data_IF_506604222770
#
_entry.id   IF_506604222770
#
_cell.length_a   1.000
_cell.length_b   1.000
_cell.length_c   1.000
_cell.angle_alpha   90.00
_cell.angle_beta   90.00
_cell.angle_gamma   90.00
#
_symmetry.space_group_name_H-M   'P 1'
#
loop_
_entity.id
_entity.type
_entity.pdbx_description
1 polymer ?
#
# COMPACT_ATOMS: atom_id res chain seq x y z
N UNK A 1 6.65 -7.69 -23.75
CA UNK A 1 7.07 -6.35 -23.76
C UNK A 1 6.26 -6.14 -22.35
N UNK A 2 7.93 -5.25 -21.76
CA UNK A 2 7.99 -4.50 -20.35
C UNK A 2 8.09 -3.99 -20.07
N UNK A 3 8.42 -2.93 -19.08
CA UNK A 3 9.14 -1.93 -18.45
C UNK A 3 10.21 -2.33 -17.81
N UNK A 4 11.38 -1.87 -17.30
CA UNK A 4 12.19 -2.13 -16.28
C UNK A 4 11.63 -0.70 -15.48
N UNK A 5 11.50 -1.26 -14.52
CA UNK A 5 11.63 0.01 -13.27
C UNK A 5 12.77 0.02 -11.88
N UNK A 6 13.45 1.30 -12.08
CA UNK A 6 14.46 1.35 -11.41
C UNK A 6 13.89 1.96 -10.15
N UNK A 7 14.25 2.33 -9.22
CA UNK A 7 13.27 2.76 -7.93
C UNK A 7 14.08 2.90 -6.60
N UNK A 8 14.52 3.62 -6.43
CA UNK A 8 14.97 4.29 -4.69
C UNK A 8 14.24 5.19 -4.13
N UNK A 9 13.40 5.96 -3.26
CA UNK A 9 13.29 7.21 -3.57
C UNK A 9 13.70 7.31 -1.51
N UNK A 10 13.62 6.47 -0.72
CA UNK A 10 14.59 5.97 0.50
C UNK A 10 15.75 7.30 1.07
N UNK A 11 16.80 6.06 0.07
CA UNK A 11 18.36 6.98 0.49
C UNK A 11 18.67 7.54 -0.72
N UNK A 12 17.73 7.73 -2.05
CA UNK A 12 18.52 8.34 -3.24
C UNK A 12 19.83 7.88 -4.05
N UNK A 13 20.14 6.71 -3.67
CA UNK A 13 21.17 5.69 -4.04
C UNK A 13 21.68 5.74 -5.58
N UNK A 14 20.60 5.79 -6.44
CA UNK A 14 20.76 5.93 -8.04
C UNK A 14 21.54 7.07 -8.48
N UNK A 15 22.13 6.77 -9.37
CA UNK A 15 23.43 7.71 -9.91
C UNK A 15 23.29 7.96 -11.35
N UNK A 16 23.94 8.23 -11.98
CA UNK A 16 24.25 8.29 -13.73
C UNK A 16 25.07 6.65 -13.91
N UNK A 17 26.05 6.83 -13.16
CA UNK A 17 27.39 5.38 -12.86
C UNK A 17 26.50 4.14 -13.25
N UNK A 18 25.82 4.36 -12.12
CA UNK A 18 24.97 3.15 -11.54
C UNK A 18 23.76 2.80 -12.90
N UNK A 19 23.35 3.57 -13.02
CA UNK A 19 22.22 3.65 -14.42
C UNK A 19 22.87 3.36 -15.99
N UNK A 20 23.86 3.54 -16.02
CA UNK A 20 24.67 3.51 -17.15
C UNK A 20 25.24 1.90 -16.92
N UNK A 21 26.02 1.71 -15.98
CA UNK A 21 26.46 0.12 -15.78
C UNK A 21 25.15 -0.66 -15.85
N UNK A 22 23.85 -0.57 -15.33
CA UNK A 22 22.94 -1.27 -15.43
C UNK A 22 22.38 -1.32 -16.79
N UNK A 23 22.52 0.20 -17.28
CA UNK A 23 21.91 0.06 -19.07
C UNK A 23 23.00 -1.12 -19.81
N UNK A 24 24.12 -0.90 -20.02
CA UNK A 24 25.07 -1.91 -20.63
C UNK A 24 24.91 -3.19 -20.17
N UNK A 25 25.27 -3.63 -19.59
CA UNK A 25 25.03 -5.13 -18.71
C UNK A 25 23.65 -5.57 -19.38
N UNK A 26 22.27 -5.28 -19.24
CA UNK A 26 20.55 -5.29 -19.54
C UNK A 26 21.42 -5.39 -21.48
N UNK A 27 21.67 -4.41 -22.07
CA UNK A 27 22.22 -4.58 -23.49
C UNK A 27 22.58 -5.72 -23.90
N UNK A 28 23.89 -5.94 -22.87
CA UNK A 28 24.75 -7.23 -23.50
C UNK A 28 24.05 -8.64 -23.05
N UNK A 29 23.38 -8.98 -21.84
CA UNK A 29 22.55 -10.05 -21.60
C UNK A 29 21.21 -10.05 -22.63
N UNK A 30 20.31 -9.24 -22.96
CA UNK A 30 19.31 -9.05 -23.82
C UNK A 30 19.56 -8.82 -25.40
N UNK A 31 20.56 -8.26 -25.30
CA UNK A 31 21.08 -7.63 -27.28
C UNK A 31 20.02 -6.69 -27.59
N UNK A 32 19.33 -6.23 -26.94
CA UNK A 32 18.18 -5.48 -26.83
C UNK A 32 18.75 -3.63 -27.19
N UNK A 33 18.87 -3.13 -27.43
CA UNK A 33 18.98 -1.65 -27.40
C UNK A 33 17.99 -0.76 -26.77
N UNK A 34 18.46 -0.89 -25.56
CA UNK A 34 18.01 -0.21 -24.57
C UNK A 34 18.27 1.13 -23.83
N UNK A 35 17.17 1.93 -23.42
CA UNK A 35 17.88 3.07 -23.23
C UNK A 35 16.65 4.04 -21.74
N UNK A 36 17.81 4.42 -20.35
CA UNK A 36 16.70 4.38 -19.18
C UNK A 36 16.48 5.89 -19.84
N UNK A 37 14.97 5.96 -19.69
CA UNK A 37 14.31 7.69 -19.37
C UNK A 37 14.34 7.83 -17.95
N UNK A 38 15.03 9.01 -16.88
CA UNK A 38 14.47 9.88 -16.04
C UNK A 38 12.94 9.90 -15.84
N UNK A 39 12.51 9.86 -15.00
CA UNK A 39 10.76 9.72 -14.17
C UNK A 39 11.50 10.93 -12.85
N UNK A 40 12.65 10.86 -12.52
CA UNK A 40 13.02 11.29 -11.29
C UNK A 40 14.35 11.09 -10.44
N UNK A 41 15.08 12.54 -10.83
CA UNK A 41 16.55 12.71 -10.49
C UNK A 41 17.18 11.60 -9.40
N UNK A 42 18.15 11.34 -9.61
CA UNK A 42 18.53 10.67 -8.49
C UNK A 42 17.88 8.77 -7.81
N UNK A 43 16.32 9.01 -8.64
CA UNK A 43 15.11 8.36 -7.17
C UNK A 43 14.47 7.15 -8.33
N UNK A 44 14.14 7.65 -9.66
CA UNK A 44 13.20 6.87 -10.56
C UNK A 44 13.88 6.66 -12.21
N UNK A 45 13.89 5.62 -12.84
CA UNK A 45 14.12 5.91 -14.13
C UNK A 45 13.76 3.95 -14.56
N UNK A 46 12.68 4.25 -16.03
CA UNK A 46 12.82 3.15 -16.52
C UNK A 46 13.17 3.25 -17.96
N UNK A 47 12.93 1.84 -18.25
CA UNK A 47 13.31 1.21 -19.70
C UNK A 47 12.72 0.44 -20.95
N UNK A 48 12.20 0.33 -21.97
CA UNK A 48 11.69 -0.93 -22.15
C UNK A 48 12.18 -1.42 -22.78
N UNK A 49 11.65 -2.92 -22.38
CA UNK A 49 12.31 -4.37 -22.46
C UNK A 49 11.49 -5.17 -24.06
N UNK A 50 12.00 -5.08 -24.95
CA UNK A 50 11.62 -5.89 -26.06
C UNK A 50 10.65 -7.23 -25.52
N UNK A 51 9.90 -7.91 -26.08
CA UNK A 51 9.66 -9.28 -25.61
C UNK A 51 10.64 -10.43 -26.22
N UNK A 52 10.51 -11.44 -25.22
CA UNK A 52 11.23 -12.46 -25.18
C UNK A 52 12.98 -12.34 -24.65
N UNK A 53 13.07 -11.21 -24.30
CA UNK A 53 14.49 -10.62 -23.75
C UNK A 53 14.72 -10.95 -22.58
N UNK A 54 13.73 -11.53 -21.22
CA UNK A 54 13.71 -11.69 -20.20
C UNK A 54 14.00 -13.16 -20.18
N UNK A 55 15.39 -12.86 -19.94
CA UNK A 55 16.09 -14.72 -19.75
C UNK A 55 16.71 -15.04 -18.73
N UNK A 56 16.62 -15.65 -18.21
CA UNK A 56 17.00 -16.30 -16.92
C UNK A 56 18.19 -15.40 -16.27
N UNK A 57 19.44 -14.90 -16.92
CA UNK A 57 20.59 -14.67 -17.20
C UNK A 57 19.87 -12.73 -16.26
N UNK A 58 19.49 -12.85 -17.08
CA UNK A 58 18.83 -11.18 -17.02
C UNK A 58 17.83 -11.52 -15.44
N UNK A 59 17.18 -12.14 -15.49
CA UNK A 59 16.35 -12.30 -14.09
C UNK A 59 17.48 -12.32 -12.69
N UNK A 60 18.69 -13.25 -13.14
CA UNK A 60 19.46 -13.34 -11.89
C UNK A 60 20.63 -11.96 -11.60
N UNK A 61 20.70 -11.44 -13.09
CA UNK A 61 21.59 -9.94 -12.91
C UNK A 61 20.49 -8.73 -12.00
N UNK A 62 19.13 -9.12 -12.60
CA UNK A 62 17.85 -7.95 -11.59
C UNK A 62 18.27 -8.19 -10.10
N UNK A 63 17.81 -9.52 -9.76
CA UNK A 63 17.98 -9.69 -8.18
C UNK A 63 19.58 -9.39 -7.47
N UNK A 64 20.37 -9.54 -8.48
CA UNK A 64 21.50 -9.09 -7.41
C UNK A 64 21.84 -7.81 -7.50
N UNK A 65 21.07 -6.96 -8.77
CA UNK A 65 21.07 -5.45 -8.42
C UNK A 65 20.10 -5.10 -7.34
N UNK A 66 19.23 -5.70 -7.50
CA UNK A 66 17.98 -5.30 -6.12
C UNK A 66 18.79 -5.10 -4.75
N UNK A 67 19.08 -6.65 -4.47
CA UNK A 67 20.14 -6.85 -3.47
C UNK A 67 21.21 -5.80 -3.32
N UNK A 68 22.27 -5.76 -3.90
CA UNK A 68 23.49 -5.24 -3.86
C UNK A 68 23.31 -3.58 -3.38
N UNK A 69 21.96 -2.90 -4.55
CA UNK A 69 22.38 -1.17 -4.65
C UNK A 69 21.32 -0.83 -3.40
N UNK A 70 20.63 -1.77 -2.95
CA UNK A 70 19.21 -1.40 -2.06
C UNK A 70 18.07 -0.96 -3.39
N UNK A 71 18.10 -1.28 -4.42
CA UNK A 71 16.94 -1.08 -5.64
C UNK A 71 15.85 -1.86 -5.68
N UNK A 72 14.68 -1.16 -5.59
CA UNK A 72 13.35 -1.69 -6.01
C UNK A 72 13.31 -1.84 -8.12
N UNK A 73 13.63 -3.01 -8.38
CA UNK A 73 13.74 -3.12 -9.68
C UNK A 73 12.43 -4.02 -10.38
N UNK A 74 11.45 -3.29 -10.78
CA UNK A 74 10.13 -3.90 -11.11
C UNK A 74 10.26 -3.82 -12.38
N UNK A 75 9.39 -5.02 -12.89
CA UNK A 75 8.93 -5.48 -14.24
C UNK A 75 7.45 -4.85 -14.67
N UNK A 76 6.91 -3.85 -15.37
CA UNK A 76 5.55 -3.59 -15.72
C UNK A 76 5.21 -4.04 -16.88
N UNK A 77 4.22 -5.09 -16.75
CA UNK A 77 3.25 -4.85 -18.20
C UNK A 77 2.98 -3.45 -18.97
N UNK A 78 3.23 -3.69 -20.48
CA UNK A 78 3.19 -2.45 -21.34
C UNK A 78 1.61 -2.96 -21.65
N UNK A 79 1.41 -3.99 -21.86
CA UNK A 79 -0.07 -4.44 -22.80
C UNK A 79 -1.15 -3.67 -22.26
N UNK A 80 -1.09 -3.16 -20.94
CA UNK A 80 -2.68 -2.86 -20.46
C UNK A 80 -2.42 -1.42 -20.60
N UNK A 81 -3.53 -0.74 -20.08
CA UNK A 81 -3.39 0.99 -19.46
C UNK A 81 -2.55 0.78 -18.29
N UNK A 82 -1.44 1.75 -18.48
CA UNK A 82 -0.34 2.06 -17.18
C UNK A 82 -0.94 2.90 -16.35
N UNK A 83 -1.64 4.15 -16.63
CA UNK A 83 -2.13 4.83 -15.88
C UNK A 83 -3.33 4.35 -15.31
N UNK A 84 -3.65 4.29 -14.23
CA UNK A 84 -5.18 3.35 -13.49
C UNK A 84 -5.58 3.87 -12.95
N UNK A 85 -7.16 4.07 -13.05
CA UNK A 85 -8.29 5.10 -13.11
C UNK A 85 -8.88 4.43 -11.51
N UNK A 86 -8.27 3.20 -11.15
CA UNK A 86 -8.73 3.11 -9.78
C UNK A 86 -8.10 2.87 -8.72
N UNK A 87 -7.38 3.34 -7.35
CA UNK A 87 -6.87 3.08 -6.51
C UNK A 87 -7.47 2.20 -5.42
N UNK A 88 -6.98 1.41 -4.78
CA UNK A 88 -7.66 0.42 -3.58
C UNK A 88 -6.37 0.58 -2.70
N UNK A 89 -6.36 1.44 -1.88
CA UNK A 89 -5.36 1.01 -0.42
C UNK A 89 -5.64 0.24 1.10
N UNK A 90 -4.91 -0.43 1.11
CA UNK A 90 -4.73 -0.76 2.52
C UNK A 90 -4.19 0.64 3.32
N UNK A 91 -4.96 0.36 4.75
CA UNK A 91 -4.37 1.97 5.88
C UNK A 91 -2.99 1.53 6.32
N UNK A 92 -3.70 0.59 7.63
CA UNK A 92 -2.65 0.38 8.22
C UNK A 92 -0.78 -0.59 7.58
N UNK A 93 0.20 -0.40 8.35
CA UNK A 93 1.36 -0.53 7.55
C UNK A 93 1.56 -0.14 5.84
N UNK A 94 0.84 0.69 5.55
CA UNK A 94 0.77 1.01 3.96
C UNK A 94 0.62 2.40 3.54
N UNK A 95 -0.72 3.04 4.13
CA UNK A 95 -1.30 4.97 3.87
C UNK A 95 -0.14 5.11 5.04
N UNK A 96 -0.48 4.42 6.86
CA UNK A 96 0.09 4.76 7.86
C UNK A 96 1.34 4.20 8.31
N UNK A 97 2.37 4.78 8.70
CA UNK A 97 3.57 3.57 9.08
C UNK A 97 3.26 2.48 10.21
N UNK A 98 1.78 2.82 10.98
CA UNK A 98 1.77 2.07 12.10
C UNK A 98 0.31 1.33 12.11
N UNK A 99 0.36 0.44 13.05
CA UNK A 99 -0.80 -0.59 13.04
C UNK A 99 -1.69 -0.07 14.07
N UNK A 100 -2.74 1.12 13.69
CA UNK A 100 -3.95 1.35 13.98
C UNK A 100 -4.58 0.93 15.72
N UNK A 101 -4.46 -0.36 15.67
CA UNK A 101 -5.31 -0.52 17.16
C UNK A 101 -3.59 -0.80 18.45
N UNK A 102 -2.50 -1.20 17.68
CA UNK A 102 -1.54 -1.08 18.48
C UNK A 102 -1.41 0.39 19.09
N UNK A 103 -1.18 1.45 18.48
CA UNK A 103 -0.81 2.47 19.13
C UNK A 103 -2.39 2.97 19.77
N UNK A 104 -3.46 2.34 19.38
CA UNK A 104 -4.70 2.80 20.57
C UNK A 104 -4.17 2.15 21.94
N UNK A 105 -3.84 0.72 21.65
CA UNK A 105 -3.18 -0.34 22.85
C UNK A 105 -2.07 0.97 23.87
N UNK A 106 -1.04 1.35 23.08
CA UNK A 106 -0.46 2.25 23.95
C UNK A 106 -1.04 3.18 24.69
N UNK A 107 -1.60 3.59 24.12
CA UNK A 107 -2.13 4.83 25.05
C UNK A 107 -3.39 4.84 25.72
N UNK A 108 -3.36 3.15 25.97
CA UNK A 108 -3.98 2.62 27.19
C UNK A 108 -3.85 2.01 28.17
N UNK A 109 -2.33 1.80 28.13
CA UNK A 109 -0.96 0.94 28.90
C UNK A 109 -1.83 -0.77 28.71
N UNK A 110 -2.16 -1.19 27.30
CA UNK A 110 -2.64 -2.38 27.15
C UNK A 110 -1.56 -2.78 25.85
N UNK A 111 -0.84 -2.21 25.24
CA UNK A 111 -0.20 -2.97 24.01
C UNK A 111 0.71 -3.94 24.29
N UNK A 112 1.16 -4.93 25.48
CA UNK A 112 2.12 -6.03 25.57
C UNK A 112 0.53 -7.27 25.02
N UNK A 113 -0.58 -7.36 25.93
CA UNK A 113 -1.57 -7.78 25.38
C UNK A 113 -2.11 -7.77 23.85
N UNK A 114 -2.30 -6.66 23.55
CA UNK A 114 -2.94 -6.56 21.77
C UNK A 114 -1.83 -6.94 21.28
N UNK A 115 -0.58 -6.75 21.33
CA UNK A 115 0.51 -7.12 20.34
C UNK A 115 0.69 -8.85 20.07
N UNK A 116 0.42 -9.22 21.40
CA UNK A 116 0.29 -10.59 20.89
C UNK A 116 -0.98 -11.71 20.46
N UNK A 117 -2.16 -10.31 20.90
CA UNK A 117 -3.22 -11.25 20.09
C UNK A 117 -3.13 -11.03 18.29
N UNK A 118 -2.34 -9.61 18.34
CA UNK A 118 -2.49 -9.01 17.07
C UNK A 118 -1.14 -10.52 16.23
N UNK A 119 -0.20 -10.48 16.56
CA UNK A 119 0.85 -11.73 16.30
C UNK A 119 0.21 -13.11 16.32
N UNK A 120 -0.75 -13.52 17.27
CA UNK A 120 -1.28 -14.73 17.14
C UNK A 120 -2.15 -14.97 15.91
N UNK A 121 -3.12 -13.67 15.56
CA UNK A 121 -3.81 -13.75 14.20
C UNK A 121 -3.12 -13.65 12.95
N UNK A 122 -1.97 -12.69 13.01
CA UNK A 122 -1.40 -12.64 11.66
C UNK A 122 -0.41 -14.48 11.40
N UNK A 123 0.10 -14.77 12.24
CA UNK A 123 0.49 -16.30 12.33
C UNK A 123 -0.83 -17.26 12.20
N UNK A 124 -2.02 -16.87 12.21
CA UNK A 124 -3.15 -17.70 11.97
C UNK A 124 -3.53 -18.65 12.88
N UNK A 125 -2.71 -18.72 14.09
CA UNK A 125 -3.36 -19.31 15.55
C UNK A 125 -4.60 -19.04 16.16
N UNK A 126 -5.17 -17.99 15.78
CA UNK A 126 -6.34 -16.80 15.88
C UNK A 126 -7.24 -16.85 14.96
N UNK A 127 -8.58 -16.79 14.79
CA UNK A 127 -9.24 -16.01 13.46
C UNK A 127 -9.34 -15.05 13.76
N UNK A 128 -9.39 -13.95 12.77
CA UNK A 128 -9.29 -12.77 12.76
C UNK A 128 -10.31 -12.05 13.20
N UNK A 129 -11.43 -12.37 13.08
CA UNK A 129 -12.89 -12.25 13.80
C UNK A 129 -12.83 -11.96 15.17
N UNK A 130 -12.10 -13.23 15.73
CA UNK A 130 -12.45 -13.24 17.36
C UNK A 130 -10.74 -12.76 17.72
N UNK A 131 -9.59 -12.67 17.12
CA UNK A 131 -8.25 -11.64 17.43
C UNK A 131 -9.01 -10.35 17.44
N UNK A 132 -10.17 -9.60 16.50
CA UNK A 132 -10.47 -7.97 16.85
C UNK A 132 -11.48 -8.06 17.14
N UNK A 133 -12.41 -9.03 18.47
CA UNK A 133 -13.01 -8.91 18.97
C UNK A 133 -12.98 -9.05 20.43
N UNK A 134 -11.83 -9.68 21.11
CA UNK A 134 -10.61 -9.61 21.90
C UNK A 134 -10.11 -8.47 22.11
N UNK A 135 -9.42 -7.96 21.18
CA UNK A 135 -8.59 -6.49 21.21
C UNK A 135 -9.35 -5.59 21.59
N UNK A 136 -10.60 -5.57 20.96
CA UNK A 136 -11.69 -4.54 20.95
C UNK A 136 -12.43 -4.58 22.34
N UNK A 137 -12.70 -5.82 23.22
CA UNK A 137 -13.11 -5.81 24.25
C UNK A 137 -12.12 -4.90 25.11
N UNK A 138 -10.91 -4.87 24.90
CA UNK A 138 -9.74 -4.51 25.97
C UNK A 138 -9.68 -2.75 26.03
N UNK A 139 -10.53 -2.35 24.79
CA UNK A 139 -10.84 -0.83 24.83
C UNK A 139 -12.20 -0.37 25.56
N UNK A 140 -12.65 -1.33 26.51
CA UNK A 140 -14.24 -0.91 27.09
C UNK A 140 -13.97 0.12 28.20
N UNK A 141 -14.66 1.32 28.91
CA UNK A 141 -14.63 2.35 29.56
C UNK A 141 -13.62 2.94 28.82
N UNK A 142 -12.75 3.01 28.14
CA UNK A 142 -11.42 4.23 27.59
C UNK A 142 -12.49 5.30 26.92
N UNK A 143 -12.04 6.64 27.73
CA UNK A 143 -12.44 7.51 26.71
C UNK A 143 -12.40 7.83 25.57
N UNK A 144 -13.79 8.44 24.76
CA UNK A 144 -13.65 8.45 23.49
C UNK A 144 -12.48 9.28 22.76
N UNK A 145 -12.36 10.46 23.45
CA UNK A 145 -11.39 11.21 23.17
C UNK A 145 -9.81 11.11 23.25
N UNK A 146 -9.76 9.89 23.33
CA UNK A 146 -8.37 8.80 23.17
C UNK A 146 -8.07 8.97 21.53
N UNK A 147 -9.29 9.14 21.12
CA UNK A 147 -9.21 8.77 19.41
C UNK A 147 -8.41 9.94 18.98
N UNK A 148 -9.04 10.79 19.00
CA UNK A 148 -8.32 12.78 18.95
C UNK A 148 -6.54 12.30 18.70
N UNK A 149 -6.06 12.10 20.36
CA UNK A 149 -4.64 11.56 20.06
C UNK A 149 -4.39 10.90 19.36
N UNK A 150 -5.18 9.77 18.43
CA UNK A 150 -4.76 8.69 17.88
C UNK A 150 -3.82 9.54 16.51
N UNK A 151 -5.18 10.06 16.08
CA UNK A 151 -5.28 10.79 14.60
C UNK A 151 -4.24 12.21 14.48
N UNK A 152 -3.80 12.42 15.42
CA UNK A 152 -2.51 13.73 15.62
C UNK A 152 -1.32 13.37 15.56
N UNK A 153 -1.27 12.01 15.93
CA UNK A 153 0.16 11.26 16.37
C UNK A 153 0.32 9.85 15.11
N UNK A 154 -0.77 9.86 14.33
CA UNK A 154 -0.08 8.74 13.59
C UNK A 154 0.46 9.04 11.92
N UNK A 155 1.77 8.65 11.68
CA UNK A 155 2.82 9.25 10.28
C UNK A 155 2.37 8.16 9.61
N UNK A 156 1.84 9.36 8.96
CA UNK A 156 2.02 9.15 6.85
C UNK A 156 2.71 8.28 6.24
N UNK A 157 2.82 7.73 5.60
CA UNK A 157 3.98 7.09 4.91
C UNK A 157 4.05 8.15 3.43
N UNK A 158 5.25 8.52 3.18
CA UNK A 158 5.98 9.62 2.21
C UNK A 158 5.31 9.04 1.06
N UNK A 159 4.77 10.21 -0.09
CA UNK A 159 4.38 10.33 -1.10
C UNK A 159 3.10 9.46 -0.95
N UNK A 160 2.26 9.08 0.04
CA UNK A 160 0.79 9.44 -0.13
C UNK A 160 -0.11 10.16 -0.26
N UNK A 161 -0.12 11.40 0.15
CA UNK A 161 -0.61 12.79 -0.60
C UNK A 161 -0.57 12.94 -1.65
N UNK A 162 0.74 12.77 -2.26
CA UNK A 162 0.81 12.86 -4.02
C UNK A 162 0.63 12.12 -4.61
N UNK A 163 0.33 10.79 -4.18
CA UNK A 163 0.08 9.48 -4.85
C UNK A 163 -1.81 9.90 -4.92
N UNK A 164 -2.08 10.32 -4.03
CA UNK A 164 -3.81 10.45 -4.05
C UNK A 164 -4.28 11.61 -4.94
N UNK A 165 -3.22 12.82 -5.13
CA UNK A 165 -3.91 13.97 -5.02
C UNK A 165 -3.47 13.94 -6.75
N UNK A 166 -2.15 12.82 -7.13
CA UNK A 166 -1.79 12.91 -8.60
C UNK A 166 -3.01 12.11 -9.34
N UNK A 167 -3.22 11.08 -8.63
CA UNK A 167 -3.84 10.33 -9.08
C UNK A 167 -5.94 10.58 -9.70
N UNK A 168 -5.96 11.31 -8.32
CA UNK A 168 -7.61 12.35 -8.40
C UNK A 168 -7.08 13.19 -9.73
N UNK A 169 -5.94 14.21 -9.48
CA UNK A 169 -5.95 15.08 -10.66
C UNK A 169 -5.93 14.28 -12.13
N UNK A 170 -5.92 13.34 -12.31
CA UNK A 170 -5.62 12.54 -13.44
C UNK A 170 -7.17 11.70 -13.62
N UNK A 171 -8.32 12.08 -12.56
CA UNK A 171 -9.24 11.03 -12.99
C UNK A 171 -9.67 10.07 -12.28
N UNK A 172 -8.78 9.60 -11.63
CA UNK A 172 -8.69 7.93 -10.98
C UNK A 172 -9.41 8.16 -9.68
N UNK A 173 -10.17 7.38 -9.41
CA UNK A 173 -11.05 7.24 -7.68
C UNK A 173 -10.21 6.60 -6.64
N UNK A 174 -10.29 7.70 -5.63
CA UNK A 174 -9.07 6.95 -4.52
C UNK A 174 -10.15 6.23 -3.29
N UNK A 175 -9.55 4.49 -2.91
CA UNK A 175 -10.70 4.08 -2.24
C UNK A 175 -9.41 3.85 -1.17
N UNK A 176 -9.87 4.16 0.53
CA UNK A 176 -8.92 3.35 1.18
C UNK A 176 -9.70 2.16 2.09
N UNK A 177 -9.71 1.07 1.80
CA UNK A 177 -9.83 -0.19 2.72
C UNK A 177 -8.97 -0.61 3.79
N UNK A 178 -9.58 -0.57 5.05
CA UNK A 178 -9.16 -1.48 6.21
C UNK A 178 -9.41 -2.09 6.84
N UNK A 179 -9.26 -2.82 7.66
CA UNK A 179 -9.31 -4.07 8.71
C UNK A 179 -9.32 -3.02 10.43
N UNK A 180 -9.10 -2.11 10.30
CA UNK A 180 -8.95 -0.70 11.40
C UNK A 180 -10.15 -0.44 11.22
N UNK A 181 -10.13 1.12 11.80
CA UNK A 181 -11.36 2.10 11.89
C UNK A 181 -12.06 3.38 11.18
N UNK A 182 -13.56 3.53 11.50
CA UNK A 182 -13.85 4.54 10.50
C UNK A 182 -13.32 6.00 10.95
N UNK A 183 -13.19 6.01 12.90
CA UNK A 183 -12.59 7.09 12.77
C UNK A 183 -10.99 7.78 12.11
N UNK A 184 -10.58 6.88 11.98
CA UNK A 184 -9.06 7.07 11.53
C UNK A 184 -9.38 7.23 10.03
N UNK A 185 -9.83 6.18 9.48
CA UNK A 185 -9.90 6.20 8.07
C UNK A 185 -10.38 7.54 7.19
N UNK A 186 -11.73 8.06 7.90
CA UNK A 186 -12.29 9.60 8.16
C UNK A 186 -11.76 10.74 7.87
N UNK A 187 -10.60 10.55 9.11
CA UNK A 187 -9.31 11.23 9.40
C UNK A 187 -8.25 11.33 7.92
N UNK A 188 -8.18 10.49 7.42
CA UNK A 188 -7.10 9.65 6.33
C UNK A 188 -8.23 10.02 5.32
N UNK A 189 -9.04 10.23 4.72
CA UNK A 189 -10.21 10.62 4.13
C UNK A 189 -10.03 12.37 3.79
N UNK A 190 -10.21 13.27 4.88
CA UNK A 190 -10.41 14.43 4.80
C UNK A 190 -9.00 15.21 4.31
N UNK A 191 -7.92 14.28 5.28
CA UNK A 191 -6.42 14.92 4.97
C UNK A 191 -5.65 14.85 4.15
N UNK A 192 -6.16 13.52 3.56
CA UNK A 192 -5.35 13.05 1.82
C UNK A 192 -5.91 13.61 0.63
N UNK A 193 -7.32 13.42 0.83
CA UNK A 193 -8.34 13.72 -0.29
C UNK A 193 -9.09 12.48 -0.80
N UNK A 194 -8.80 11.15 -0.19
CA UNK A 194 -9.11 9.95 -0.65
C UNK A 194 -10.92 10.15 -1.14
N UNK A 195 -11.71 9.66 -1.88
CA UNK A 195 -12.86 9.62 -2.62
C UNK A 195 -14.02 8.66 -1.71
N UNK A 196 -13.69 7.98 -1.32
CA UNK A 196 -14.17 6.63 -0.71
C UNK A 196 -13.12 6.40 0.70
N UNK A 197 -13.91 5.92 1.43
CA UNK A 197 -12.95 4.92 2.68
C UNK A 197 -13.82 3.52 3.36
N UNK A 198 -13.14 2.85 3.92
CA UNK A 198 -13.98 1.58 4.36
C UNK A 198 -13.49 1.24 5.59
N UNK A 199 -13.86 0.92 6.53
CA UNK A 199 -13.39 0.79 7.77
C UNK A 199 -14.17 -0.33 9.08
N UNK A 200 -14.23 -0.55 10.04
CA UNK A 200 -14.90 -1.09 11.22
C UNK A 200 -15.40 -0.20 12.17
N UNK A 201 -16.52 -0.19 12.65
CA UNK A 201 -16.64 0.73 13.41
C UNK A 201 -16.84 0.23 14.46
N UNK A 202 -16.17 1.48 15.57
CA UNK A 202 -15.99 1.15 17.29
C UNK A 202 -17.15 1.85 17.39
N UNK A 203 -18.33 1.29 18.49
CA UNK A 203 -18.98 1.45 19.44
C UNK A 203 -18.37 2.25 21.06
N UNK A 204 -19.37 3.05 20.54
CA UNK A 204 -19.47 3.82 22.57
C UNK A 204 -20.64 3.41 22.70
N UNK A 205 -20.39 4.35 24.22
CA UNK A 205 -21.98 4.59 25.29
C UNK A 205 -21.75 6.03 25.53
N UNK A 206 -22.87 6.35 25.77
CA UNK A 206 -23.18 8.08 26.30
C UNK A 206 -23.16 8.18 27.80
N UNK A 207 -22.41 8.57 28.48
CA UNK A 207 -23.30 8.40 29.80
C UNK A 207 -24.28 9.80 30.21
N UNK A 208 -24.67 9.38 31.49
CA UNK A 208 -25.48 10.90 31.78
C UNK A 208 -24.89 12.00 31.78
N UNK A 209 -23.82 12.09 32.12
CA UNK A 209 -22.89 13.10 32.01
C UNK A 209 -22.48 13.82 30.61
N UNK A 210 -22.87 13.61 29.84
CA UNK A 210 -22.56 13.61 28.31
C UNK A 210 -20.80 12.84 28.16
N UNK A 211 -20.20 12.25 28.94
CA UNK A 211 -18.82 11.44 28.77
C UNK A 211 -19.34 10.73 27.71
N UNK A 212 -18.30 10.37 26.93
CA UNK A 212 -18.09 9.33 25.59
C UNK A 212 -17.35 8.58 25.91
N UNK A 213 -17.20 7.01 25.93
CA UNK A 213 -16.39 6.21 25.90
C UNK A 213 -16.76 4.98 25.33
N UNK A 214 -15.38 4.17 24.73
CA UNK A 214 -15.72 2.69 24.08
C UNK A 214 -15.97 1.85 24.67
N UNK A 215 -17.50 1.29 24.22
CA UNK A 215 -18.15 -0.03 25.15
C UNK A 215 -17.50 -1.32 24.69
N UNK A 216 -16.07 -1.52 24.06
CA UNK A 216 -15.40 -2.91 24.17
C UNK A 216 -16.01 -3.48 22.41
N UNK A 217 -16.89 -2.65 21.72
CA UNK A 217 -17.56 -3.37 20.86
C UNK A 217 -17.02 -3.17 19.36
N UNK A 218 -17.49 -3.57 18.16
CA UNK A 218 -17.31 -3.34 16.27
C UNK A 218 -18.72 -3.57 16.27
N UNK A 219 -19.15 -2.62 15.00
CA UNK A 219 -20.30 -2.44 14.59
C UNK A 219 -20.34 -4.47 13.56
N UNK A 220 -21.27 -4.56 13.20
CA UNK A 220 -20.99 -5.60 11.91
C UNK A 220 -22.03 -4.92 10.79
N UNK A 221 -21.46 -5.48 10.04
CA UNK A 221 -20.38 -6.41 9.21
C UNK A 221 -19.02 -6.28 9.28
N UNK A 222 -18.23 -6.78 10.03
CA UNK A 222 -16.75 -6.88 10.18
C UNK A 222 -15.94 -6.81 8.83
N UNK A 223 -15.50 -6.24 8.70
CA UNK A 223 -14.35 -5.99 7.09
C UNK A 223 -13.24 -6.87 7.54
N UNK A 224 -13.27 -7.96 7.14
CA UNK A 224 -12.21 -8.91 7.16
C UNK A 224 -11.59 -8.90 5.22
N UNK A 225 -10.91 -9.81 5.78
CA UNK A 225 -9.91 -9.98 4.23
C UNK A 225 -10.85 -10.00 3.09
N UNK A 226 -12.34 -10.56 3.17
CA UNK A 226 -12.93 -10.52 1.81
C UNK A 226 -13.51 -9.47 1.78
N UNK A 227 -13.61 -8.51 2.44
CA UNK A 227 -14.26 -7.18 2.21
C UNK A 227 -13.09 -6.40 0.94
N UNK A 228 -11.73 -6.45 1.06
CA UNK A 228 -11.28 -5.79 0.40
C UNK A 228 -11.26 -6.03 -1.14
N UNK A 229 -11.61 -7.60 -0.96
CA UNK A 229 -11.75 -7.84 -2.48
C UNK A 229 -13.32 -7.49 -2.74
N UNK A 230 -14.44 -7.86 -1.92
CA UNK A 230 -15.55 -7.22 -2.28
C UNK A 230 -15.60 -5.96 -2.52
N UNK A 231 -14.87 -4.87 -2.29
CA UNK A 231 -14.82 -3.05 -2.16
C UNK A 231 -14.38 -2.93 -3.66
N UNK A 232 -13.13 -3.73 -4.14
CA UNK A 232 -12.98 -3.66 -5.42
C UNK A 232 -13.26 -4.10 -5.98
N UNK A 233 -14.48 -4.97 -6.39
CA UNK A 233 -15.59 -5.81 -7.46
C UNK A 233 -16.42 -4.37 -7.26
N UNK A 234 -17.04 -4.06 -6.26
CA UNK A 234 -18.08 -3.20 -5.72
C UNK A 234 -17.59 -1.59 -7.23
N UNK A 235 -16.62 -1.10 -6.44
CA UNK A 235 -16.08 -0.37 -7.63
C UNK A 235 -15.71 -0.29 -9.03
N UNK A 236 -15.57 -1.32 -9.40
CA UNK A 236 -15.22 -2.13 -10.92
C UNK A 236 -16.45 -2.01 -11.14
N UNK A 237 -17.97 -2.49 -10.78
CA UNK A 237 -19.06 -2.31 -11.07
C UNK A 237 -19.39 -1.00 -11.08
N UNK A 238 -19.52 -0.13 -10.15
CA UNK A 238 -19.82 1.19 -9.78
C UNK A 238 -19.63 1.57 -11.22
N UNK A 239 -18.37 1.54 -11.25
CA UNK A 239 -17.64 2.52 -12.05
C UNK A 239 -17.02 2.39 -13.56
N UNK A 240 -17.72 1.18 -14.14
CA UNK A 240 -17.97 0.32 -15.17
C UNK A 240 -16.20 0.09 -15.51
N UNK A 241 -15.69 0.08 -14.88
CA UNK A 241 -14.03 -0.46 -15.14
C UNK A 241 -13.87 -1.99 -14.72
N UNK A 242 -12.51 -2.09 -15.05
CA UNK A 242 -11.96 -4.09 -15.43
C UNK A 242 -10.82 -3.56 -14.30
N UNK A 243 -10.76 -4.93 -14.08
CA UNK A 243 -9.64 -5.26 -13.24
C UNK A 243 -7.96 -4.53 -13.57
N UNK A 244 -7.76 -4.46 -15.24
CA UNK A 244 -6.49 -3.89 -15.77
C UNK A 244 -7.18 -2.03 -15.39
N UNK A 245 -8.18 -1.27 -14.74
CA UNK A 245 -7.64 -0.40 -14.66
C UNK A 245 -7.64 0.26 -13.65
N UNK A 246 -6.87 -1.00 -12.70
CA UNK A 246 -7.04 -0.69 -11.58
C UNK A 246 -5.13 -0.77 -10.66
N UNK A 247 -4.93 0.18 -9.78
CA UNK A 247 -3.92 -0.63 -9.01
C UNK A 247 -4.30 -0.12 -7.74
N UNK A 248 -3.65 -1.90 -6.54
CA UNK A 248 -4.01 -1.70 -5.62
C UNK A 248 -2.74 -1.86 -4.69
N UNK A 249 -2.80 -1.79 -3.43
CA UNK A 249 -1.45 -1.66 -2.13
C UNK A 249 -2.03 -2.00 -1.03
N UNK A 250 -1.11 -2.97 -0.45
CA UNK A 250 -0.92 -3.63 0.91
C UNK A 250 0.34 -3.84 1.30
N UNK A 251 0.11 -4.40 2.53
CA UNK A 251 1.77 -5.09 3.28
C UNK A 251 1.77 -6.31 3.63
N UNK A 252 -0.14 -7.25 3.79
CA UNK A 252 -0.12 -8.12 4.59
C UNK A 252 -1.38 -8.91 3.63
N UNK A 253 -1.28 -10.20 4.69
CA UNK A 253 -1.73 -11.49 3.90
C UNK A 253 -3.46 -11.24 3.65
N UNK A 254 -3.49 -10.57 4.44
CA UNK A 254 -5.11 -9.58 4.29
C UNK A 254 -5.26 -9.14 3.15
N UNK A 255 -4.32 -8.33 2.43
CA UNK A 255 -4.25 -8.01 1.04
C UNK A 255 -4.43 -8.60 -0.03
N UNK A 256 -4.16 -10.32 0.28
CA UNK A 256 -3.74 -11.05 -1.44
C UNK A 256 -4.87 -10.90 -1.96
N UNK A 257 -5.88 -11.49 -1.90
CA UNK A 257 -7.27 -11.74 -2.71
C UNK A 257 -7.62 -9.84 -3.50
N UNK A 258 -7.19 -8.89 -3.01
CA UNK A 258 -7.34 -7.43 -3.86
C UNK A 258 -6.21 -7.49 -4.70
N UNK A 259 -5.33 -7.93 -3.86
CA UNK A 259 -4.19 -7.79 -5.35
C UNK A 259 -3.50 -8.61 -6.38
N UNK A 260 -4.21 -9.55 -6.09
CA UNK A 260 -4.15 -10.96 -7.16
C UNK A 260 -5.30 -10.48 -8.25
N UNK A 261 -6.42 -9.99 -7.42
CA UNK A 261 -7.25 -9.57 -8.71
C UNK A 261 -7.12 -8.25 -9.18
N UNK A 262 -6.38 -7.35 -9.24
CA UNK A 262 -6.37 -6.00 -9.42
C UNK A 262 -5.13 -6.22 -10.70
N UNK A 263 -5.17 -4.80 -11.42
CA UNK A 263 -4.67 -5.19 -12.92
C UNK A 263 -3.08 -4.29 -12.56
N UNK A 264 -2.45 -3.83 -11.43
CA UNK A 264 -1.56 -3.81 -10.52
C UNK A 264 -1.45 -4.20 -9.44
N UNK A 265 -1.17 -5.27 -8.86
CA UNK A 265 -0.91 -5.13 -7.28
C UNK A 265 0.13 -5.01 -6.81
N UNK A 266 0.61 -4.49 -5.65
CA UNK A 266 1.61 -3.44 -5.18
C UNK A 266 1.93 -4.35 -3.88
N UNK A 267 3.10 -4.86 -3.55
CA UNK A 267 3.49 -5.14 -2.02
C UNK A 267 4.32 -3.84 -1.63
N UNK A 268 3.87 -2.95 -0.45
CA UNK A 268 4.41 -2.26 -0.40
C UNK A 268 5.11 -2.42 1.09
N UNK A 269 6.43 -2.79 1.78
CA UNK A 269 7.02 -2.94 2.61
C UNK A 269 6.41 -4.09 3.36
N UNK A 270 5.82 -5.17 2.11
CA UNK A 270 5.10 -6.53 2.32
C UNK A 270 6.15 -7.81 2.75
N UNK A 271 4.90 -8.15 3.91
CA UNK A 271 5.38 -9.19 4.20
C UNK A 271 5.69 -10.46 3.06
N UNK A 272 6.55 -11.49 3.44
CA UNK A 272 6.36 -12.54 2.33
C UNK A 272 5.83 -13.39 1.41
N UNK A 273 4.21 -13.57 2.48
CA UNK A 273 2.87 -14.28 2.42
C UNK A 273 2.82 -13.14 0.96
N UNK A 274 2.98 -11.87 1.12
CA UNK A 274 2.15 -10.89 0.01
C UNK A 274 2.86 -10.74 -1.19
N UNK A 275 4.64 -10.45 -1.16
CA UNK A 275 5.10 -10.23 -1.92
C UNK A 275 5.63 -11.28 -2.87
N UNK A 276 5.20 -12.49 -2.19
CA UNK A 276 5.33 -13.68 -3.60
C UNK A 276 4.28 -13.31 -4.60
N UNK A 277 3.35 -12.82 -4.40
CA UNK A 277 2.30 -13.12 -5.30
C UNK A 277 1.68 -11.69 -5.93
N UNK A 278 2.28 -10.39 -5.54
CA UNK A 278 2.20 -9.34 -5.88
C UNK A 278 2.98 -9.05 -7.45
N UNK A 279 2.28 -8.15 -8.30
CA UNK A 279 2.90 -7.97 -9.46
C UNK A 279 4.37 -7.27 -9.29
N UNK A 280 4.25 -6.13 -8.08
CA UNK A 280 4.96 -5.03 -8.02
C UNK A 280 5.69 -4.76 -6.37
N UNK A 281 6.92 -4.59 -6.22
CA UNK A 281 7.33 -4.46 -4.68
C UNK A 281 8.36 -3.10 -5.07
N UNK A 282 7.95 -3.04 -3.37
CA UNK A 282 8.73 -1.58 -2.87
C UNK A 282 9.06 -2.01 -1.68
N UNK A 283 10.16 -1.66 -1.49
CA UNK A 283 10.86 -2.15 -0.11
C UNK A 283 11.77 -0.98 0.01
N UNK A 284 12.27 -0.16 -0.89
CA UNK A 284 13.39 0.96 -1.13
C UNK A 284 12.96 1.96 -1.54
N UNK A 285 11.20 1.89 -1.96
CA UNK A 285 10.31 3.34 -2.27
C UNK A 285 9.87 3.43 -1.92
N UNK A 286 9.28 4.54 -1.36
CA UNK A 286 8.09 5.21 -0.63
C UNK A 286 6.82 5.19 -1.76
N UNK A 287 5.31 5.53 -1.05
CA UNK A 287 4.53 5.42 -2.49
C UNK A 287 4.40 6.26 -3.58
N UNK A 288 5.73 6.69 -3.94
CA UNK A 288 5.58 7.51 -5.24
C UNK A 288 5.96 6.69 -6.07
N UNK A 289 6.58 5.59 -5.79
CA UNK A 289 7.05 4.41 -6.61
C UNK A 289 5.42 3.65 -7.22
N UNK A 290 4.46 3.93 -6.85
CA UNK A 290 3.14 3.49 -7.38
C UNK A 290 3.22 4.38 -8.69
N UNK A 291 3.30 5.72 -8.33
CA UNK A 291 3.42 6.79 -9.50
C UNK A 291 4.17 6.48 -10.83
N UNK A 292 5.44 5.89 -10.65
CA UNK A 292 6.68 6.07 -11.18
C UNK A 292 6.25 4.18 -11.95
N UNK A 293 5.60 3.22 -11.26
CA UNK A 293 4.95 2.61 -11.85
C UNK A 293 3.72 2.47 -13.28
N UNK A 294 3.18 3.52 -13.12
CA UNK A 294 2.08 4.13 -13.68
C UNK A 294 2.85 5.22 -14.97
N UNK A 295 4.12 5.54 -14.96
CA UNK A 295 5.22 6.32 -15.59
C UNK A 295 4.88 7.67 -15.77
N UNK A 296 4.78 8.19 -14.30
CA UNK A 296 4.52 9.26 -14.21
C UNK A 296 5.90 10.21 -13.65
N UNK A 297 6.49 11.08 -14.21
CA UNK A 297 7.54 11.84 -13.69
C UNK A 297 7.39 12.59 -12.83
N UNK A 298 8.37 13.35 -11.80
CA UNK A 298 8.45 14.38 -10.82
C UNK A 298 7.42 15.82 -11.28
N UNK A 299 7.95 15.84 -12.82
CA UNK A 299 7.68 17.03 -13.12
C UNK A 299 5.52 16.81 -13.38
N UNK A 300 5.05 15.79 -13.29
CA UNK A 300 3.81 15.28 -13.47
C UNK A 300 2.65 15.18 -11.94
N UNK A 301 3.68 15.11 -11.09
CA UNK A 301 3.16 14.73 -9.47
C UNK A 301 2.54 15.84 -9.03
N UNK A 302 1.41 15.71 -8.79
CA UNK A 302 0.90 17.15 -7.81
C UNK A 302 1.18 17.05 -6.02
N UNK A 303 2.07 17.86 -5.92
CA UNK A 303 2.43 17.76 -4.38
C UNK A 303 1.54 18.86 -3.53
#
# INVERSE_FOLDING_TARGET
>A
MSFILISNTSDNVINSNLIDFISEEIKKISKANINFKELSINKAYECFLPPDELSDQLSKFIIKQRIQHKLDINLIDSKNIRRKKLLLADMDSTIIKEESLDELAKLIGKEKEIVLITKNAMEGKIDFKKALFERVSMLKGTPFDILDNLKTNVRINEGASELIKTMKHNGAITVLVSGGFTFLTNYLKDKLGFDFVHANDLQYSIHKTGKMTLNGKVSEPILDKEAKLKYLNKYLYDYSLTPHDTICVGDGANDIDMIVKSGMGVSFNGKRALRELADLHFEHTNLLGLLYAQGYSDAEIIS
#
